data_IF_256348846011
#
_entry.id   IF_256348846011
#
_cell.length_a   1.000
_cell.length_b   1.000
_cell.length_c   1.000
_cell.angle_alpha   90.00
_cell.angle_beta   90.00
_cell.angle_gamma   90.00
#
_symmetry.space_group_name_H-M   'P 1'
#
loop_
_entity.id
_entity.type
_entity.pdbx_description
1 polymer ?
#
# COMPACT_ATOMS: atom_id res chain seq x y z
N UNK A 1 -3.04 -26.74 31.34
CA UNK A 1 -2.49 -28.12 30.22
C UNK A 1 -2.76 -27.44 28.91
N UNK A 2 -2.51 -26.49 28.60
CA UNK A 2 -1.58 -26.00 27.56
C UNK A 2 -1.29 -26.93 25.82
N UNK A 3 -1.25 -26.19 24.82
CA UNK A 3 -0.74 -25.15 24.51
C UNK A 3 -1.11 -24.53 23.75
N UNK A 4 -0.91 -23.13 23.07
CA UNK A 4 -1.20 -22.25 21.64
C UNK A 4 0.09 -22.41 21.02
N UNK A 5 0.11 -22.81 19.85
CA UNK A 5 1.48 -22.52 19.16
C UNK A 5 1.32 -21.28 17.66
N UNK A 6 1.74 -20.09 18.71
CA UNK A 6 1.57 -18.84 18.02
C UNK A 6 2.91 -18.62 16.86
N UNK A 7 3.21 -18.93 15.63
CA UNK A 7 4.53 -19.02 14.77
C UNK A 7 4.99 -17.36 15.55
N UNK A 8 6.00 -16.94 16.19
CA UNK A 8 6.63 -16.05 15.88
C UNK A 8 7.76 -15.50 14.86
N UNK A 9 6.85 -14.44 13.85
CA UNK A 9 8.31 -14.18 12.88
C UNK A 9 9.21 -14.09 13.47
N UNK A 10 10.57 -14.80 13.22
CA UNK A 10 11.93 -14.77 13.85
C UNK A 10 12.98 -13.66 12.82
N UNK A 11 13.52 -13.13 13.44
CA UNK A 11 14.45 -11.82 12.79
C UNK A 11 15.47 -12.35 12.27
N UNK A 12 15.76 -13.50 11.27
CA UNK A 12 16.65 -14.37 11.07
C UNK A 12 16.38 -13.75 9.51
N UNK A 13 15.21 -13.61 8.82
CA UNK A 13 15.08 -13.68 7.15
C UNK A 13 15.59 -12.34 7.01
N UNK A 14 16.08 -11.53 7.75
CA UNK A 14 16.58 -10.15 7.76
C UNK A 14 18.16 -10.27 7.50
N UNK A 15 18.66 -11.57 7.71
CA UNK A 15 20.35 -11.98 7.90
C UNK A 15 20.67 -12.20 6.39
N UNK A 16 19.74 -12.81 5.67
CA UNK A 16 19.96 -14.32 4.43
C UNK A 16 19.78 -12.53 3.14
N UNK A 17 19.33 -11.23 3.38
CA UNK A 17 18.84 -10.83 2.38
C UNK A 17 20.27 -10.04 1.58
N UNK A 18 21.12 -9.62 2.97
CA UNK A 18 22.10 -8.70 2.52
C UNK A 18 23.03 -9.93 1.74
N UNK A 19 23.76 -10.74 2.17
CA UNK A 19 24.70 -11.64 1.27
C UNK A 19 24.26 -11.95 0.40
N UNK A 20 23.13 -12.22 -0.33
CA UNK A 20 22.44 -12.25 -1.83
C UNK A 20 22.41 -11.01 -2.34
N UNK A 21 21.94 -9.48 -1.68
CA UNK A 21 22.16 -8.81 -2.57
C UNK A 21 23.43 -7.98 -2.76
N UNK A 22 24.37 -8.10 -1.66
CA UNK A 22 25.64 -7.84 -1.97
C UNK A 22 26.64 -9.06 -2.60
N UNK A 23 26.30 -10.09 -3.61
CA UNK A 23 26.32 -11.39 -4.57
C UNK A 23 25.84 -10.55 -6.08
N UNK A 24 24.80 -10.12 -5.82
CA UNK A 24 23.89 -9.79 -6.97
C UNK A 24 24.31 -8.96 -7.74
N UNK A 25 24.99 -7.32 -6.81
CA UNK A 25 25.12 -5.90 -7.37
C UNK A 25 26.24 -5.96 -7.12
N UNK A 26 27.68 -7.33 -6.81
CA UNK A 26 29.22 -6.92 -6.38
C UNK A 26 29.70 -6.39 -8.08
N UNK A 27 29.45 -7.01 -9.27
CA UNK A 27 29.88 -7.37 -10.25
C UNK A 27 29.45 -5.88 -11.03
N UNK A 28 28.42 -5.19 -10.66
CA UNK A 28 27.94 -3.86 -11.31
C UNK A 28 29.10 -2.89 -9.90
N UNK A 29 29.19 -2.56 -8.75
CA UNK A 29 29.52 -1.99 -8.09
C UNK A 29 31.10 -1.70 -8.12
N UNK A 30 31.82 -3.00 -8.47
CA UNK A 30 33.23 -2.76 -9.25
C UNK A 30 33.33 -2.22 -10.76
N UNK A 31 32.47 -2.32 -11.41
CA UNK A 31 32.15 -1.39 -12.41
C UNK A 31 32.12 -0.17 -12.26
N UNK A 32 32.02 0.73 -11.26
CA UNK A 32 31.29 1.77 -11.35
C UNK A 32 33.15 2.48 -10.65
N UNK A 33 33.52 3.70 -11.65
CA UNK A 33 34.61 4.77 -10.86
C UNK A 33 34.36 5.35 -9.81
N UNK A 34 35.40 5.86 -8.99
CA UNK A 34 35.34 5.80 -7.31
C UNK A 34 34.78 7.03 -7.12
N UNK A 35 34.65 7.90 -8.61
CA UNK A 35 33.54 9.47 -8.80
C UNK A 35 32.05 8.93 -8.06
N UNK A 36 31.92 8.00 -8.93
CA UNK A 36 30.34 6.75 -8.91
C UNK A 36 29.86 6.34 -7.36
N UNK A 37 30.50 5.62 -6.98
CA UNK A 37 31.22 5.20 -5.69
C UNK A 37 30.71 6.15 -4.34
N UNK A 38 31.40 7.76 -5.03
CA UNK A 38 31.60 8.68 -3.48
C UNK A 38 30.01 9.39 -3.73
N UNK A 39 29.47 9.19 -4.88
CA UNK A 39 28.13 10.21 -5.31
C UNK A 39 27.03 8.27 -4.33
N UNK A 40 27.31 7.65 -4.82
CA UNK A 40 26.18 6.68 -4.02
C UNK A 40 26.39 6.68 -2.78
N UNK A 41 27.81 6.83 -1.70
CA UNK A 41 28.15 6.90 -0.52
C UNK A 41 27.46 8.51 0.15
N UNK A 42 27.17 9.42 -0.66
CA UNK A 42 26.62 10.50 -0.24
C UNK A 42 25.46 11.02 -0.53
N UNK A 43 25.01 10.27 -1.76
CA UNK A 43 23.36 10.07 -1.84
C UNK A 43 23.00 9.32 -0.30
N UNK A 44 23.29 8.16 -0.08
CA UNK A 44 23.02 7.54 1.20
C UNK A 44 23.20 8.27 2.13
N UNK A 45 24.51 8.53 2.59
CA UNK A 45 24.91 9.62 3.77
C UNK A 45 23.20 10.71 4.26
N UNK A 46 22.95 11.47 2.72
CA UNK A 46 21.98 11.94 2.95
C UNK A 46 20.40 11.48 2.93
N UNK A 47 20.00 10.18 2.15
CA UNK A 47 18.87 9.56 3.02
C UNK A 47 19.34 8.97 4.38
N UNK A 48 20.25 8.77 4.83
CA UNK A 48 21.00 8.27 6.35
C UNK A 48 20.42 9.71 8.09
N UNK A 49 20.93 10.67 6.76
CA UNK A 49 20.68 11.91 7.84
C UNK A 49 18.95 12.53 7.66
N UNK A 50 18.54 12.04 6.65
CA UNK A 50 17.21 12.35 6.46
C UNK A 50 16.16 11.24 7.74
N UNK A 51 16.73 10.49 7.63
CA UNK A 51 16.33 9.01 8.44
C UNK A 51 16.67 8.83 10.01
N UNK A 52 17.56 9.78 10.03
CA UNK A 52 17.89 9.76 11.65
C UNK A 52 16.89 11.36 11.94
N UNK A 53 16.91 12.15 11.42
CA UNK A 53 16.37 13.77 12.30
C UNK A 53 14.81 13.43 11.83
N UNK A 54 14.31 12.41 11.68
CA UNK A 54 13.00 11.74 11.97
C UNK A 54 12.89 11.59 13.35
N UNK A 55 12.27 12.00 14.32
CA UNK A 55 11.85 12.10 15.43
C UNK A 55 11.79 10.52 15.74
N UNK A 56 12.39 10.06 16.60
CA UNK A 56 12.13 8.25 17.12
C UNK A 56 11.30 8.11 17.99
N UNK A 57 10.05 8.80 17.46
CA UNK A 57 8.49 8.17 18.20
C UNK A 57 8.14 7.05 17.62
N UNK A 58 8.33 5.77 18.79
CA UNK A 58 7.93 4.51 18.36
C UNK A 58 6.46 4.37 17.84
N UNK A 59 6.60 3.11 17.44
CA UNK A 59 5.39 3.42 16.33
C UNK A 59 3.98 2.99 17.53
N UNK A 60 4.28 2.21 18.88
CA UNK A 60 3.83 1.98 19.93
C UNK A 60 3.24 3.23 20.44
N UNK A 61 4.01 4.53 20.28
CA UNK A 61 3.79 6.00 21.13
C UNK A 61 2.76 6.43 19.85
N UNK A 62 2.81 6.40 18.82
CA UNK A 62 1.97 6.80 17.72
C UNK A 62 0.37 6.43 17.73
N UNK A 63 0.50 5.19 18.05
CA UNK A 63 -0.72 4.38 18.33
C UNK A 63 -1.74 4.65 19.38
N UNK A 64 -0.58 4.83 20.34
CA UNK A 64 -1.35 5.20 22.03
C UNK A 64 -2.12 6.46 21.70
N UNK A 65 -1.27 7.30 21.78
CA UNK A 65 -1.43 9.03 21.12
C UNK A 65 -2.68 9.16 20.34
N UNK A 66 -2.60 8.71 19.04
CA UNK A 66 -4.20 8.59 18.24
C UNK A 66 -5.06 7.79 19.09
N UNK A 67 -4.60 6.84 19.81
CA UNK A 67 -6.59 6.15 19.89
C UNK A 67 -6.65 7.07 21.39
N UNK A 68 -5.73 7.75 22.44
CA UNK A 68 -6.13 8.73 23.38
C UNK A 68 -6.88 9.68 22.33
N UNK A 69 -6.66 10.53 22.02
CA UNK A 69 -7.01 11.44 21.23
C UNK A 69 -8.15 11.36 20.59
N UNK A 70 -8.85 10.03 19.77
CA UNK A 70 -9.78 9.66 19.12
C UNK A 70 -11.09 8.98 20.45
N UNK A 71 -10.49 8.82 21.61
CA UNK A 71 -11.15 8.40 22.57
C UNK A 71 -11.77 10.03 23.29
N UNK A 72 -10.85 10.82 23.30
CA UNK A 72 -11.26 12.19 24.09
C UNK A 72 -12.25 12.66 22.93
N UNK A 73 -12.22 12.65 21.42
CA UNK A 73 -13.27 13.06 20.41
C UNK A 73 -14.46 12.44 20.91
N UNK A 74 -14.53 11.12 20.71
CA UNK A 74 -15.72 10.09 21.00
C UNK A 74 -16.61 10.71 22.02
N UNK A 75 -15.66 11.18 22.92
CA UNK A 75 -16.64 11.64 24.35
C UNK A 75 -17.24 12.85 24.15
N UNK A 76 -16.76 13.89 23.47
CA UNK A 76 -17.30 15.36 23.12
C UNK A 76 -18.45 15.22 21.96
N UNK A 77 -17.93 14.29 21.05
CA UNK A 77 -19.40 13.74 20.24
C UNK A 77 -20.32 13.10 20.63
N UNK A 78 -19.91 12.61 21.91
CA UNK A 78 -21.11 12.16 22.56
C UNK A 78 -21.63 12.94 23.15
N UNK A 79 -21.26 14.18 23.80
CA UNK A 79 -21.53 14.98 24.68
C UNK A 79 -22.02 16.01 23.41
N UNK A 80 -22.06 16.25 22.66
CA UNK A 80 -22.75 17.18 21.59
C UNK A 80 -23.69 16.67 21.01
N UNK A 81 -24.31 15.11 21.00
CA UNK A 81 -25.21 14.95 21.01
C UNK A 81 -26.06 15.17 21.93
N UNK A 82 -25.73 14.70 23.48
CA UNK A 82 -26.73 14.90 24.33
C UNK A 82 -27.59 16.64 25.24
N UNK A 83 -26.19 17.50 24.26
CA UNK A 83 -26.65 18.58 24.24
C UNK A 83 -27.33 19.39 23.22
N UNK A 84 -27.15 18.93 21.90
CA UNK A 84 -28.04 19.75 20.52
C UNK A 84 -28.71 18.54 20.03
N UNK A 85 -28.62 17.40 20.18
CA UNK A 85 -29.14 16.20 19.42
C UNK A 85 -28.80 16.35 18.19
N UNK A 86 -27.54 16.70 17.76
CA UNK A 86 -26.95 15.90 17.03
C UNK A 86 -26.18 14.71 16.65
N UNK A 87 -26.82 13.98 15.34
CA UNK A 87 -26.11 12.49 15.43
C UNK A 87 -24.39 12.60 14.38
N UNK A 88 -23.98 12.33 14.97
CA UNK A 88 -22.30 11.90 14.24
C UNK A 88 -21.80 10.60 13.99
N UNK A 89 -20.90 10.84 12.16
CA UNK A 89 -20.35 9.73 12.09
C UNK A 89 -18.79 10.29 12.04
N UNK A 90 -18.37 9.14 12.27
CA UNK A 90 -16.25 9.91 12.53
C UNK A 90 -15.98 8.88 11.80
N UNK A 91 -15.19 8.79 10.52
CA UNK A 91 -13.92 7.66 10.35
C UNK A 91 -12.48 8.53 10.22
N UNK A 92 -11.68 7.67 10.85
CA UNK A 92 -10.35 7.82 11.12
C UNK A 92 -9.37 6.46 10.24
N UNK A 93 -8.94 7.18 9.15
CA UNK A 93 -7.92 6.15 8.67
C UNK A 93 -6.34 6.50 8.91
N UNK A 94 -5.59 5.80 8.41
CA UNK A 94 -4.23 5.35 8.80
C UNK A 94 -3.29 6.13 7.13
N UNK A 95 -3.05 7.41 7.21
CA UNK A 95 -2.52 7.88 5.80
C UNK A 95 -0.72 7.28 5.80
N UNK A 96 -0.16 6.46 6.30
CA UNK A 96 0.96 5.85 6.23
C UNK A 96 1.14 4.35 6.11
N UNK A 97 2.56 4.05 5.50
CA UNK A 97 2.13 2.89 5.73
C UNK A 97 3.66 2.16 6.90
N UNK A 98 3.66 3.17 7.77
CA UNK A 98 5.06 2.78 8.22
C UNK A 98 4.41 2.74 9.55
N UNK A 99 3.15 2.34 10.27
CA UNK A 99 2.49 1.99 11.07
C UNK A 99 0.96 0.85 10.79
N UNK A 100 1.14 -0.35 10.67
CA UNK A 100 -0.48 -0.75 10.71
C UNK A 100 -1.42 -0.19 12.10
N UNK A 101 -1.98 0.66 11.56
CA UNK A 101 -2.74 1.35 12.46
C UNK A 101 -4.25 0.82 11.56
N UNK A 102 -5.46 -0.15 12.30
CA UNK A 102 -6.89 0.41 11.26
C UNK A 102 -7.17 1.03 11.71
N UNK A 103 -8.43 1.48 10.60
CA UNK A 103 -8.74 2.75 10.81
C UNK A 103 -9.94 2.69 11.59
N UNK A 104 -10.42 3.55 12.04
CA UNK A 104 -11.75 3.39 13.56
C UNK A 104 -12.59 3.61 13.16
N UNK A 105 -14.25 3.45 13.50
CA UNK A 105 -15.26 4.32 12.71
C UNK A 105 -15.91 4.30 14.26
N UNK A 106 -16.49 5.59 14.43
CA UNK A 106 -17.58 6.06 16.03
C UNK A 106 -18.91 6.86 15.14
N UNK A 107 -19.90 6.13 15.49
CA UNK A 107 -21.31 6.96 14.89
C UNK A 107 -22.24 6.63 16.37
N UNK A 108 -22.86 7.93 16.98
CA UNK A 108 -24.00 7.83 17.46
C UNK A 108 -24.77 6.84 17.00
N UNK A 109 -25.96 6.66 18.57
CA UNK A 109 -26.54 5.48 18.21
C UNK A 109 -27.97 6.01 16.75
N UNK A 110 -27.82 7.10 16.79
CA UNK A 110 -29.02 7.45 15.69
C UNK A 110 -28.82 6.88 14.03
N UNK A 111 -27.17 7.02 13.92
CA UNK A 111 -26.67 6.74 12.72
C UNK A 111 -25.70 5.32 12.20
N UNK A 112 -25.58 4.91 13.71
CA UNK A 112 -24.52 3.74 13.79
C UNK A 112 -24.75 3.00 12.64
N UNK A 113 -26.30 2.14 12.05
CA UNK A 113 -26.38 1.63 10.68
C UNK A 113 -26.31 1.87 9.36
N UNK A 114 -25.97 3.78 9.00
CA UNK A 114 -26.74 4.18 8.41
C UNK A 114 -26.17 3.52 7.35
N UNK A 115 -24.78 3.63 7.23
CA UNK A 115 -23.71 3.32 6.24
C UNK A 115 -24.30 2.26 5.65
N UNK A 116 -24.27 0.95 6.34
CA UNK A 116 -24.38 -0.54 5.61
C UNK A 116 -25.98 -0.16 5.41
N UNK A 117 -26.98 0.05 6.12
CA UNK A 117 -28.15 -0.06 5.99
C UNK A 117 -28.83 0.72 4.34
N UNK A 118 -28.44 1.85 4.73
CA UNK A 118 -28.78 3.08 3.48
C UNK A 118 -28.09 3.18 2.63
N UNK A 119 -26.63 3.28 2.74
CA UNK A 119 -25.43 3.58 1.43
C UNK A 119 -25.40 2.28 0.69
N UNK A 120 -25.57 1.11 1.87
CA UNK A 120 -24.81 -0.09 1.14
C UNK A 120 -23.13 -0.25 1.38
N UNK A 121 -22.57 0.67 1.67
CA UNK A 121 -21.40 0.53 2.21
C UNK A 121 -21.26 0.25 3.74
N UNK A 122 -19.96 -1.04 3.56
CA UNK A 122 -19.59 -1.63 4.36
C UNK A 122 -18.49 -0.70 4.97
N UNK A 123 -18.37 -0.03 6.30
CA UNK A 123 -17.99 0.80 7.36
C UNK A 123 -15.95 0.31 7.17
N UNK A 124 -16.01 -0.84 6.83
CA UNK A 124 -14.57 -1.47 7.11
C UNK A 124 -13.87 -1.16 5.49
N UNK A 125 -14.73 -1.15 4.79
CA UNK A 125 -14.72 -0.87 3.66
C UNK A 125 -14.70 0.39 3.04
N UNK A 126 -15.17 1.62 3.17
CA UNK A 126 -14.39 2.42 2.85
C UNK A 126 -13.59 3.03 3.87
N UNK A 127 -13.38 2.58 5.31
CA UNK A 127 -12.16 3.17 5.96
C UNK A 127 -10.81 2.59 5.16
N UNK A 128 -10.75 1.41 4.71
CA UNK A 128 -9.82 0.85 3.80
C UNK A 128 -9.55 1.45 2.52
N UNK A 129 -10.22 1.80 1.58
CA UNK A 129 -10.43 2.93 0.82
C UNK A 129 -10.46 4.02 1.04
N UNK A 130 -10.71 4.31 1.82
CA UNK A 130 -9.95 6.06 2.39
C UNK A 130 -8.52 5.79 2.97
N UNK A 131 -8.29 4.48 3.88
CA UNK A 131 -6.55 4.75 3.57
C UNK A 131 -5.87 4.28 2.51
N UNK A 132 -6.21 3.95 1.84
CA UNK A 132 -5.84 3.48 0.32
C UNK A 132 -5.65 5.07 -0.42
N UNK A 133 -6.74 6.13 -0.23
CA UNK A 133 -6.45 6.51 -1.03
C UNK A 133 -5.00 7.81 -0.02
N UNK A 134 -5.40 7.92 1.21
CA UNK A 134 -4.78 8.38 2.04
C UNK A 134 -3.02 8.47 1.51
N UNK A 135 -2.48 7.09 1.66
CA UNK A 135 -1.61 6.57 1.28
C UNK A 135 -0.96 6.98 0.06
N UNK A 136 -1.91 6.71 -1.00
CA UNK A 136 -1.03 6.41 -2.69
C UNK A 136 -2.33 7.45 -3.55
N UNK A 137 -3.31 8.17 -3.15
CA UNK A 137 -4.11 9.19 -4.38
C UNK A 137 -4.98 7.69 -4.34
N UNK A 138 -5.76 8.49 -5.71
CA UNK A 138 -6.21 7.47 -6.72
C UNK A 138 -5.67 6.12 -7.46
N UNK A 139 -4.57 5.83 -6.67
CA UNK A 139 -3.54 4.82 -6.75
C UNK A 139 -3.89 3.41 -5.67
N UNK A 140 -4.50 4.24 -4.64
CA UNK A 140 -4.62 3.13 -3.62
C UNK A 140 -6.08 2.52 -4.02
N UNK A 141 -6.95 2.80 -4.72
CA UNK A 141 -8.29 2.56 -4.89
C UNK A 141 -9.12 1.57 -6.08
N UNK A 142 -7.51 1.32 -6.97
CA UNK A 142 -7.80 0.62 -7.92
C UNK A 142 -8.68 -0.85 -8.20
N UNK A 143 -8.77 -1.12 -7.42
CA UNK A 143 -9.49 -2.54 -7.22
C UNK A 143 -10.94 -1.82 -6.14
N UNK A 144 -10.44 -1.56 -5.45
CA UNK A 144 -11.82 -1.34 -4.54
C UNK A 144 -11.97 -2.28 -3.69
N UNK A 145 -11.05 -3.07 -3.37
CA UNK A 145 -11.06 -4.44 -2.65
C UNK A 145 -9.61 -4.50 -1.63
N UNK A 146 -9.84 -4.05 -0.29
CA UNK A 146 -8.78 -4.18 0.08
C UNK A 146 -7.70 -5.23 0.42
N UNK A 147 -8.59 -6.66 -0.08
CA UNK A 147 -7.79 -8.03 0.26
C UNK A 147 -8.29 -8.77 -1.45
N UNK A 148 -8.09 -8.06 -2.03
CA UNK A 148 -7.57 -8.07 -3.53
C UNK A 148 -5.63 -8.95 -3.87
N UNK A 149 -5.51 -9.33 -4.17
CA UNK A 149 -4.19 -10.20 -4.86
C UNK A 149 -4.18 -10.69 -5.67
N UNK A 150 -3.24 -9.74 -6.11
CA UNK A 150 -2.41 -10.19 -7.74
C UNK A 150 -2.29 -11.42 -7.71
N UNK A 151 -2.94 -11.97 -9.04
CA UNK A 151 -3.03 -13.84 -9.20
C UNK A 151 -3.19 -13.85 -10.74
N UNK A 152 -1.56 -13.47 -10.48
CA UNK A 152 -0.55 -13.93 -12.01
C UNK A 152 -0.81 -15.26 -12.82
N UNK A 153 -0.62 -16.25 -12.46
CA UNK A 153 -1.65 -17.47 -12.98
C UNK A 153 -2.87 -17.45 -13.73
N UNK A 154 -3.98 -16.99 -12.58
CA UNK A 154 -5.35 -16.82 -13.28
C UNK A 154 -5.38 -15.18 -13.23
N UNK A 155 -4.92 -14.37 -13.88
CA UNK A 155 -4.90 -13.23 -14.09
C UNK A 155 -6.36 -12.76 -14.67
N UNK A 156 -6.65 -13.01 -15.81
CA UNK A 156 -7.74 -12.81 -16.51
C UNK A 156 -8.96 -13.18 -15.87
N UNK A 157 -8.82 -13.89 -14.87
CA UNK A 157 -10.38 -14.68 -14.57
C UNK A 157 -10.49 -14.19 -13.09
N UNK A 158 -9.21 -13.58 -12.09
CA UNK A 158 -9.31 -13.73 -11.04
C UNK A 158 -8.89 -11.90 -10.66
N UNK A 159 -8.37 -11.32 -11.71
CA UNK A 159 -8.14 -9.77 -11.61
C UNK A 159 -9.09 -9.24 -12.86
N UNK A 160 -8.73 -9.31 -14.24
CA UNK A 160 -9.14 -8.88 -15.06
C UNK A 160 -11.45 -8.85 -15.00
N UNK A 161 -11.65 -9.83 -14.55
CA UNK A 161 -13.21 -10.20 -14.62
C UNK A 161 -13.61 -9.80 -13.62
N UNK A 162 -13.12 -10.20 -12.20
CA UNK A 162 -13.36 -9.84 -10.61
C UNK A 162 -13.33 -8.60 -10.88
N UNK A 163 -11.99 -7.44 -10.97
CA UNK A 163 -12.21 -6.39 -10.51
C UNK A 163 -12.05 -5.38 -11.69
N UNK A 164 -12.51 -5.52 -12.70
CA UNK A 164 -12.32 -5.11 -14.03
C UNK A 164 -10.91 -3.99 -14.09
N UNK A 165 -9.96 -4.42 -14.13
CA UNK A 165 -8.66 -3.74 -14.02
C UNK A 165 -7.65 -4.66 -14.79
N UNK A 166 -7.10 -4.15 -15.95
CA UNK A 166 -5.81 -4.23 -17.01
C UNK A 166 -5.16 -3.75 -16.71
N UNK A 167 -3.86 -4.67 -17.06
CA UNK A 167 -2.22 -4.57 -16.99
C UNK A 167 -2.23 -4.11 -18.88
N UNK A 168 -2.25 -2.72 -18.87
CA UNK A 168 -1.54 -2.21 -20.39
C UNK A 168 0.21 -1.82 -20.49
N UNK A 169 0.65 -2.09 -21.89
CA UNK A 169 1.73 -1.91 -22.15
C UNK A 169 2.88 -2.70 -21.38
N UNK A 170 2.64 -4.60 -20.85
CA UNK A 170 3.47 -5.21 -20.51
C UNK A 170 4.93 -5.38 -21.58
N UNK A 171 5.74 -5.35 -21.63
CA UNK A 171 7.06 -5.44 -22.28
C UNK A 171 6.72 -6.68 -22.98
N UNK A 172 7.14 -7.02 -24.37
CA UNK A 172 7.18 -8.27 -24.58
C UNK A 172 8.14 -9.23 -24.38
N UNK A 173 9.21 -8.39 -23.61
CA UNK A 173 10.73 -9.16 -23.03
C UNK A 173 10.83 -9.88 -22.38
N UNK A 174 9.59 -9.21 -21.31
CA UNK A 174 9.61 -9.78 -19.85
C UNK A 174 8.53 -10.84 -19.60
N UNK A 175 8.53 -11.83 -19.55
CA UNK A 175 7.47 -13.21 -18.93
C UNK A 175 6.46 -12.25 -18.28
N UNK A 176 5.09 -12.73 -18.61
CA UNK A 176 3.86 -12.07 -17.61
C UNK A 176 3.18 -13.39 -16.68
N UNK A 177 4.11 -12.71 -15.12
CA UNK A 177 4.23 -13.60 -14.65
C UNK A 177 4.67 -12.99 -13.05
N UNK A 178 4.43 -13.21 -11.99
CA UNK A 178 5.34 -13.07 -10.93
C UNK A 178 6.58 -12.68 -10.83
N UNK A 179 7.26 -11.49 -10.96
CA UNK A 179 8.63 -10.94 -11.02
C UNK A 179 9.32 -11.31 -9.99
N UNK A 180 9.01 -12.01 -8.54
CA UNK A 180 10.14 -12.42 -7.91
C UNK A 180 10.43 -13.85 -8.54
N UNK A 181 9.41 -14.33 -9.38
CA UNK A 181 10.00 -15.71 -10.07
C UNK A 181 10.32 -15.32 -11.69
N UNK A 182 10.42 -14.27 -11.99
CA UNK A 182 11.36 -13.74 -13.26
C UNK A 182 12.65 -13.84 -12.96
N UNK A 183 13.94 -14.05 -13.26
CA UNK A 183 15.45 -13.76 -13.25
C UNK A 183 15.21 -12.51 -14.50
N UNK A 184 15.15 -10.89 -14.17
CA UNK A 184 15.51 -10.17 -15.46
C UNK A 184 16.23 -9.36 -14.35
N UNK A 185 16.83 -8.23 -15.85
CA UNK A 185 17.60 -7.68 -15.71
C UNK A 185 17.45 -5.89 -14.70
N UNK A 186 17.87 -5.82 -13.94
CA UNK A 186 17.92 -4.76 -12.83
C UNK A 186 17.41 -3.61 -14.01
N UNK A 187 17.85 -3.46 -14.95
CA UNK A 187 17.47 -2.46 -16.26
C UNK A 187 15.92 -2.56 -16.50
N UNK A 188 15.74 -3.94 -16.84
CA UNK A 188 14.38 -4.07 -16.85
C UNK A 188 13.16 -4.19 -16.03
N UNK A 189 13.67 -4.04 -14.65
CA UNK A 189 12.88 -3.91 -13.52
C UNK A 189 12.61 -2.22 -13.07
N UNK A 190 13.42 -1.47 -13.45
CA UNK A 190 13.72 -0.02 -13.40
C UNK A 190 12.72 0.54 -14.48
N UNK A 191 12.97 0.20 -15.53
CA UNK A 191 12.35 0.30 -16.89
C UNK A 191 10.57 -0.17 -16.77
N UNK A 192 10.21 -1.15 -15.49
CA UNK A 192 8.86 -1.63 -15.78
C UNK A 192 8.52 -0.78 -14.58
N UNK A 193 9.34 -0.25 -13.33
CA UNK A 193 8.67 0.30 -12.33
C UNK A 193 8.40 1.87 -12.42
N UNK A 194 9.42 2.42 -13.57
CA UNK A 194 9.45 3.96 -14.30
C UNK A 194 8.28 3.99 -14.45
N UNK A 195 7.49 2.72 -15.78
CA UNK A 195 5.91 2.87 -16.81
C UNK A 195 5.48 2.73 -15.60
N UNK A 196 5.50 2.10 -14.58
CA UNK A 196 4.71 1.82 -13.76
C UNK A 196 4.08 3.11 -12.98
N UNK A 197 4.88 4.02 -12.29
CA UNK A 197 4.89 4.98 -11.60
C UNK A 197 4.58 6.48 -12.72
N UNK A 198 4.60 6.02 -13.84
CA UNK A 198 3.99 7.57 -14.86
C UNK A 198 2.60 6.96 -15.52
N UNK A 199 1.98 6.00 -14.48
CA UNK A 199 0.64 5.50 -14.98
C UNK A 199 0.46 5.01 -16.46
N UNK A 200 1.65 4.46 -17.37
CA UNK A 200 1.28 4.11 -18.63
C UNK A 200 0.49 2.59 -18.80
N UNK A 201 0.88 2.22 -17.35
CA UNK A 201 0.10 0.51 -17.80
C UNK A 201 -0.86 0.31 -17.16
N UNK A 202 -1.77 1.07 -16.09
CA UNK A 202 -3.08 0.74 -15.75
C UNK A 202 -4.12 1.19 -16.09
N UNK A 203 -5.33 0.12 -16.61
CA UNK A 203 -6.25 0.31 -17.10
C UNK A 203 -7.95 0.12 -16.41
N UNK A 204 -8.72 0.65 -16.39
CA UNK A 204 -10.08 -0.04 -15.78
C UNK A 204 -10.65 -0.55 -17.10
N UNK A 205 -11.16 -1.59 -17.00
CA UNK A 205 -12.09 -2.54 -17.94
C UNK A 205 -13.47 -2.48 -18.13
N UNK A 206 -13.56 -1.00 -17.60
CA UNK A 206 -15.24 -0.65 -18.11
C UNK A 206 -14.78 0.48 -19.35
N UNK A 207 -14.12 0.61 -19.52
CA UNK A 207 -14.02 1.33 -20.46
C UNK A 207 -14.00 0.86 -22.28
N UNK A 208 -14.69 1.00 -23.43
CA UNK A 208 -14.56 -0.30 -23.94
C UNK A 208 -13.59 0.10 -25.29
N UNK A 209 -13.15 -1.34 -25.39
CA UNK A 209 -12.16 -1.42 -26.34
C UNK A 209 -12.57 -0.84 -27.62
N UNK A 210 -11.57 0.28 -27.48
CA UNK A 210 -10.93 0.49 -29.39
C UNK A 210 -9.57 -0.22 -29.76
N UNK A 211 -9.89 -1.05 -30.46
CA UNK A 211 -8.73 -1.63 -31.35
C UNK A 211 -8.43 -0.72 -32.13
N UNK A 212 -6.83 -0.32 -31.98
CA UNK A 212 -6.21 0.97 -33.01
C UNK A 212 -5.38 -0.16 -33.60
N UNK A 213 -5.99 -1.49 -33.75
CA UNK A 213 -4.79 -2.22 -35.33
C UNK A 213 -5.98 -2.52 -36.11
N UNK A 214 -5.39 -1.47 -37.06
CA UNK A 214 -6.27 -1.15 -38.50
C UNK A 214 -6.25 0.16 -38.66
N UNK A 215 -4.56 0.30 -38.83
CA UNK A 215 -3.82 1.29 -39.96
C UNK A 215 -2.60 1.31 -39.90
N UNK A 216 -2.21 0.11 -40.48
CA UNK A 216 -0.43 0.42 -41.34
C UNK A 216 -0.01 -1.03 -41.58
#
# INVERSE_FOLDING_TARGET
>A
MDGNTGTMYTGSQKRETLPNLVREYWEDYHKLTDAEKQELIEQFSQVKKGKDIEVRVSAWSRINDFTQTLKVVEIELHNLKLRTGMETVLYSACGTTDVRIRGITFATEGVENFMGTVMGIDDQDLISKMGGFAVQGTRGTATGDADAKMQWKYYFRNVVSRYKVAIKGWPDEVPFKNLSEVSCSLALLEMLYQKWEHKENLYRADQPWRDNRASA
#
